data_IF_079831972350
#
_entry.id   IF_079831972350
#
_cell.length_a   1.000
_cell.length_b   1.000
_cell.length_c   1.000
_cell.angle_alpha   90.00
_cell.angle_beta   90.00
_cell.angle_gamma   90.00
#
_symmetry.space_group_name_H-M   'P 1'
#
loop_
_entity.id
_entity.type
_entity.pdbx_description
1 polymer ?
#
# COMPACT_ATOMS: atom_id res chain seq x y z
N UNK A 1 1.01 1.58 18.43
CA UNK A 1 1.25 2.69 17.08
C UNK A 1 -0.53 3.24 17.10
N UNK A 2 -1.01 4.05 16.98
CA UNK A 2 -1.95 4.38 16.48
C UNK A 2 -2.42 4.25 15.07
N UNK A 3 -3.84 3.97 14.65
CA UNK A 3 -3.88 3.20 12.90
C UNK A 3 -3.74 4.40 11.99
N UNK A 4 -3.94 5.79 12.63
CA UNK A 4 -3.35 6.49 11.98
C UNK A 4 -2.27 7.13 11.49
N UNK A 5 -1.14 6.45 12.41
CA UNK A 5 0.34 6.95 12.14
C UNK A 5 0.58 5.60 11.36
N UNK A 6 0.01 4.53 11.21
CA UNK A 6 0.17 3.30 10.58
C UNK A 6 0.03 3.86 8.88
N UNK A 7 -0.99 4.20 8.88
CA UNK A 7 -2.00 4.58 7.48
C UNK A 7 -0.51 5.39 6.45
N UNK A 8 -0.15 6.81 7.89
CA UNK A 8 1.10 7.78 7.29
C UNK A 8 2.54 6.85 6.55
N UNK A 9 2.68 6.09 7.30
CA UNK A 9 4.39 5.36 7.15
C UNK A 9 3.47 4.65 5.97
N UNK A 10 2.69 4.21 5.63
CA UNK A 10 2.54 3.03 4.79
C UNK A 10 2.49 4.41 3.01
N UNK A 11 1.51 5.49 3.40
CA UNK A 11 1.08 6.36 2.10
C UNK A 11 2.84 6.69 1.98
N UNK A 12 3.77 7.04 2.87
CA UNK A 12 5.28 7.43 2.30
C UNK A 12 5.77 6.59 2.10
N UNK A 13 5.68 5.03 2.43
CA UNK A 13 6.73 4.24 1.42
C UNK A 13 5.42 3.88 0.10
N UNK A 14 4.11 3.87 -0.47
CA UNK A 14 3.81 4.10 -1.73
C UNK A 14 4.28 4.89 -2.58
N UNK A 15 4.56 6.27 -1.83
CA UNK A 15 5.12 7.62 -2.59
C UNK A 15 6.52 7.53 -2.89
N UNK A 16 7.24 6.69 -2.14
CA UNK A 16 8.80 6.19 -2.66
C UNK A 16 8.66 5.27 -4.05
N UNK A 17 7.48 4.35 -3.84
CA UNK A 17 7.88 3.28 -5.15
C UNK A 17 7.24 4.16 -6.10
N UNK A 18 6.27 4.91 -5.98
CA UNK A 18 5.46 6.17 -6.95
C UNK A 18 6.89 6.84 -8.02
N UNK A 19 7.37 7.47 -7.01
CA UNK A 19 8.67 7.75 -7.91
C UNK A 19 9.77 7.13 -8.03
N UNK A 20 9.95 5.96 -8.05
CA UNK A 20 10.85 5.12 -8.46
C UNK A 20 10.93 5.13 -10.14
N UNK A 21 11.76 5.53 -10.69
CA UNK A 21 11.28 5.17 -12.48
C UNK A 21 12.05 3.75 -12.63
N UNK A 22 12.77 2.74 -11.95
CA UNK A 22 13.05 1.33 -12.22
C UNK A 22 11.32 0.97 -11.64
N UNK A 23 10.41 1.11 -11.31
CA UNK A 23 9.29 0.88 -10.88
C UNK A 23 8.43 0.67 -12.24
N UNK A 24 7.41 -0.33 -12.97
CA UNK A 24 6.77 -0.60 -13.87
C UNK A 24 5.08 0.35 -13.71
N UNK A 25 5.28 1.25 -14.45
CA UNK A 25 3.86 2.15 -14.67
C UNK A 25 2.65 1.01 -13.84
N UNK A 26 2.20 0.11 -14.22
CA UNK A 26 1.53 -0.41 -14.12
C UNK A 26 1.39 -0.91 -12.20
N UNK A 27 2.38 -1.21 -11.69
CA UNK A 27 3.08 -1.27 -10.09
C UNK A 27 2.94 0.31 -9.57
N UNK A 28 3.25 1.01 -10.49
CA UNK A 28 3.04 2.60 -10.01
C UNK A 28 1.70 3.49 -9.55
N UNK A 29 1.05 3.11 -10.82
CA UNK A 29 -0.68 3.12 -10.61
C UNK A 29 -1.63 2.42 -9.53
N UNK A 30 -0.89 1.19 -9.12
CA UNK A 30 -1.99 0.83 -8.04
C UNK A 30 -1.42 1.06 -7.15
N UNK A 31 -0.06 1.87 -6.44
CA UNK A 31 0.29 1.95 -5.58
C UNK A 31 0.04 3.14 -5.02
N UNK A 32 -0.51 4.39 -6.54
CA UNK A 32 -1.30 5.45 -6.59
C UNK A 32 -2.63 5.46 -5.83
N UNK A 33 -3.14 4.43 -6.72
CA UNK A 33 -4.70 4.01 -5.91
C UNK A 33 -4.92 3.14 -4.79
N UNK A 34 -4.06 2.36 -3.90
CA UNK A 34 -3.52 2.24 -2.56
C UNK A 34 -3.79 3.19 -1.91
N UNK A 35 -2.45 4.33 -1.75
CA UNK A 35 -2.99 5.36 -1.17
C UNK A 35 -4.08 6.66 -1.45
N UNK A 36 -4.82 6.73 -2.32
CA UNK A 36 -5.62 7.31 -2.73
C UNK A 36 -6.66 6.85 -2.02
N UNK A 37 -7.04 5.46 -1.34
CA UNK A 37 -7.97 4.41 -0.68
C UNK A 37 -7.20 4.87 0.75
N UNK A 38 -6.40 4.54 1.41
CA UNK A 38 -5.59 4.79 2.63
C UNK A 38 -5.96 6.70 3.06
N UNK A 39 -5.98 7.54 2.15
CA UNK A 39 -6.20 8.92 2.43
C UNK A 39 -7.85 9.24 2.33
N UNK A 40 -8.82 8.49 1.99
CA UNK A 40 -10.15 8.39 2.21
C UNK A 40 -10.46 8.68 3.55
N UNK A 41 -11.34 10.03 4.08
CA UNK A 41 -11.49 10.27 5.08
C UNK A 41 -12.73 9.50 5.22
N UNK A 42 -13.64 9.41 3.72
CA UNK A 42 -15.22 8.64 4.06
C UNK A 42 -15.41 7.87 4.53
N UNK A 43 -14.58 6.22 4.58
CA UNK A 43 -14.14 5.26 5.02
C UNK A 43 -13.79 4.72 5.84
N UNK A 44 -13.94 3.55 6.65
CA UNK A 44 -13.61 3.12 8.05
C UNK A 44 -11.71 2.72 7.90
N UNK A 45 -11.07 3.13 8.97
CA UNK A 45 -9.65 2.44 8.96
C UNK A 45 -9.58 0.92 8.53
N UNK A 46 -10.64 -0.07 9.38
CA UNK A 46 -10.46 -1.67 8.88
C UNK A 46 -11.09 -1.36 7.43
N UNK A 47 -11.44 -1.14 6.66
CA UNK A 47 -12.36 -1.39 5.47
C UNK A 47 -11.52 -0.85 4.48
N UNK A 48 -10.47 0.48 4.84
CA UNK A 48 -9.22 1.17 4.11
C UNK A 48 -8.01 0.16 3.94
N UNK A 49 -7.61 -0.25 5.02
CA UNK A 49 -6.91 -1.61 5.10
C UNK A 49 -6.82 -2.71 4.51
N UNK A 50 -8.11 -3.14 4.73
CA UNK A 50 -8.69 -4.82 3.81
C UNK A 50 -8.38 -4.57 1.99
N UNK A 51 -9.24 -2.98 1.90
CA UNK A 51 -8.88 -2.57 0.68
C UNK A 51 -7.64 -2.77 -0.36
N UNK A 52 -6.76 -1.99 0.48
CA UNK A 52 -5.14 -1.88 0.20
C UNK A 52 -4.66 -2.69 -0.05
N UNK A 53 -4.61 -3.69 1.32
CA UNK A 53 -3.99 -5.27 1.20
C UNK A 53 -4.23 -5.92 -0.27
N UNK A 54 -5.29 -6.07 -0.40
CA UNK A 54 -6.23 -6.58 -1.68
C UNK A 54 -5.02 -6.43 -3.02
N UNK A 55 -5.65 -5.13 -3.24
CA UNK A 55 -4.30 -4.15 -4.18
C UNK A 55 -3.06 -4.67 -4.09
N UNK A 56 -2.17 -4.19 -2.71
CA UNK A 56 -1.35 -4.79 -2.59
C UNK A 56 -0.64 -6.24 -3.17
N UNK A 57 -1.82 -7.55 -2.71
CA UNK A 57 -1.32 -8.87 -2.82
C UNK A 57 -1.26 -9.00 -4.97
N UNK A 58 -2.33 -8.54 -5.32
CA UNK A 58 -3.03 -8.31 -6.48
C UNK A 58 -1.11 -7.96 -7.30
N UNK A 59 -0.51 -6.73 -7.23
CA UNK A 59 0.11 -6.27 -7.69
C UNK A 59 1.95 -7.00 -7.18
N UNK A 60 1.63 -7.59 -5.67
CA UNK A 60 2.92 -8.15 -5.49
C UNK A 60 2.85 -9.47 -6.69
N UNK A 61 2.02 -10.52 -7.23
CA UNK A 61 1.51 -11.23 -8.17
C UNK A 61 2.11 -11.50 -9.19
N UNK A 62 2.28 -9.52 -9.35
CA UNK A 62 3.10 -9.50 -10.72
C UNK A 62 4.51 -9.83 -10.92
N UNK A 63 4.91 -10.59 -11.92
CA UNK A 63 5.87 -11.47 -12.83
C UNK A 63 6.86 -10.21 -12.98
N UNK A 64 6.62 -8.71 -13.32
CA UNK A 64 7.73 -7.84 -13.79
C UNK A 64 8.09 -6.74 -12.54
N UNK A 65 7.33 -6.82 -11.15
CA UNK A 65 7.93 -6.48 -9.96
C UNK A 65 9.85 -6.73 -9.99
N UNK A 66 10.23 -5.21 -9.52
CA UNK A 66 11.29 -5.37 -8.87
C UNK A 66 11.67 -6.97 -7.40
N UNK A 67 12.25 -6.84 -7.06
CA UNK A 67 12.88 -7.79 -6.27
C UNK A 67 12.46 -6.30 -4.98
N UNK A 68 13.41 -5.36 -4.41
CA UNK A 68 13.21 -4.17 -3.71
C UNK A 68 11.73 -3.57 -3.88
N UNK A 69 10.54 -3.76 -4.75
CA UNK A 69 9.32 -3.15 -4.82
C UNK A 69 8.58 -4.16 -4.13
N UNK A 70 8.77 -5.31 -4.23
CA UNK A 70 8.14 -6.57 -3.46
C UNK A 70 8.62 -6.45 -2.02
N UNK A 71 9.49 -5.96 -1.76
CA UNK A 71 9.64 -6.30 0.00
C UNK A 71 8.93 -5.09 0.08
N UNK A 72 9.33 -3.83 -0.48
CA UNK A 72 8.56 -2.61 -0.06
C UNK A 72 6.56 -2.83 0.28
N UNK A 73 6.48 -3.63 -0.83
CA UNK A 73 5.00 -3.58 -1.23
C UNK A 73 4.66 -4.52 0.33
N UNK A 74 5.26 -6.06 0.35
CA UNK A 74 4.85 -6.80 1.80
C UNK A 74 5.12 -6.00 2.94
N UNK A 75 6.12 -4.89 3.26
CA UNK A 75 5.98 -4.28 4.17
C UNK A 75 4.79 -3.39 4.44
N UNK A 76 4.21 -2.55 3.41
CA UNK A 76 3.32 -1.84 3.45
C UNK A 76 2.03 -2.94 3.89
N UNK A 77 1.79 -4.02 3.57
CA UNK A 77 0.77 -4.54 3.25
C UNK A 77 0.74 -5.55 4.97
N UNK A 78 2.06 -5.71 5.44
CA UNK A 78 2.21 -6.24 6.85
C UNK A 78 1.86 -5.48 7.78
N UNK A 79 1.71 -3.85 7.79
CA UNK A 79 2.03 -2.61 8.40
C UNK A 79 0.13 -2.41 8.60
N UNK A 80 -0.39 -2.34 7.15
CA UNK A 80 -2.44 -2.48 7.09
C UNK A 80 -2.66 -3.34 8.11
N UNK A 81 -1.95 -4.60 8.25
CA UNK A 81 -2.69 -5.99 8.81
C UNK A 81 -2.65 -5.86 10.48
N UNK A 82 -1.73 -4.67 10.86
CA UNK A 82 -1.95 -4.54 12.38
C UNK A 82 -2.87 -3.41 12.50
N UNK A 83 -4.38 -2.92 11.90
CA UNK A 83 -4.85 -2.60 12.34
C UNK A 83 -5.95 -3.05 12.51
N UNK A 84 -6.65 -2.96 13.90
CA UNK A 84 -7.44 -3.80 14.49
C UNK A 84 -9.08 -3.63 13.23
N UNK A 85 -9.23 -4.70 12.82
CA UNK A 85 -10.71 -4.84 12.27
C UNK A 85 -11.90 -4.75 13.54
N UNK A 86 -12.18 -3.64 13.96
CA UNK A 86 -12.85 -3.10 14.93
C UNK A 86 -14.44 -3.46 14.75
#
# INVERSE_FOLDING_TARGET
MTSEKVLKQCVEVLERIMSDDAVPRNIRRSAENVKAILLDESENEAIKAASAISILDEISNDPNIPLHTRTLIWNVASQLETIPVA
#
